data_IF_818600759668
#
_entry.id   IF_818600759668
#
_cell.length_a   1.000
_cell.length_b   1.000
_cell.length_c   1.000
_cell.angle_alpha   90.00
_cell.angle_beta   90.00
_cell.angle_gamma   90.00
#
_symmetry.space_group_name_H-M   'P 1'
#
loop_
_entity.id
_entity.type
_entity.pdbx_description
1 polymer ?
#
# COMPACT_ATOMS: atom_id res chain seq x y z
N UNK A 1 -3.82 4.76 -26.78
CA UNK A 1 -2.71 5.41 -26.96
C UNK A 1 -2.34 5.49 -25.76
N UNK A 2 -0.65 5.07 -25.47
CA UNK A 2 0.33 4.83 -23.84
C UNK A 2 0.62 6.31 -23.33
N UNK A 3 0.22 6.73 -22.99
CA UNK A 3 0.89 7.94 -22.05
C UNK A 3 2.25 7.49 -21.49
N UNK A 4 3.60 7.73 -22.04
CA UNK A 4 4.89 7.87 -21.64
C UNK A 4 4.55 8.48 -19.67
N UNK A 5 5.55 7.66 -19.32
CA UNK A 5 5.59 7.77 -18.04
C UNK A 5 7.22 7.96 -17.63
N UNK A 6 7.28 9.51 -17.81
CA UNK A 6 8.69 10.23 -17.50
C UNK A 6 8.90 9.90 -15.78
N UNK A 7 10.54 9.94 -15.83
CA UNK A 7 10.73 10.27 -14.32
C UNK A 7 9.95 11.55 -14.37
N UNK A 8 9.49 11.10 -12.56
CA UNK A 8 9.43 12.36 -12.23
C UNK A 8 7.79 12.63 -12.04
N UNK A 9 6.86 12.00 -12.67
CA UNK A 9 5.55 11.65 -13.34
C UNK A 9 5.08 11.23 -11.74
N UNK A 10 3.73 11.93 -11.41
CA UNK A 10 3.07 11.86 -10.88
C UNK A 10 1.92 10.44 -11.01
N UNK A 11 2.03 9.14 -10.02
CA UNK A 11 0.96 8.08 -10.51
C UNK A 11 0.43 7.64 -9.18
N UNK A 12 -0.60 6.96 -9.42
CA UNK A 12 -1.07 5.95 -8.54
C UNK A 12 -0.64 4.27 -8.78
N UNK A 13 -0.01 3.79 -7.56
CA UNK A 13 0.13 1.82 -7.77
C UNK A 13 -0.05 1.81 -6.99
N UNK A 14 -0.77 0.14 -7.31
CA UNK A 14 -1.17 -1.48 -6.53
C UNK A 14 0.59 -1.61 -6.31
N UNK A 15 0.43 -2.15 -5.20
CA UNK A 15 1.80 -3.39 -4.62
C UNK A 15 1.50 -4.08 -3.73
N UNK A 16 1.27 -5.40 -3.95
CA UNK A 16 0.44 -6.30 -3.33
C UNK A 16 -0.68 -6.04 -3.01
N UNK A 17 -1.00 -6.09 -1.78
CA UNK A 17 -2.77 -5.64 -0.87
C UNK A 17 -2.81 -3.90 -0.92
N UNK A 18 -1.32 -3.41 -0.83
CA UNK A 18 -1.70 -1.93 -0.62
C UNK A 18 -1.70 -0.94 -2.07
N UNK A 19 -2.38 0.04 -2.00
CA UNK A 19 -2.22 1.63 -2.79
C UNK A 19 -1.74 2.73 -2.43
N UNK A 20 -0.64 2.79 -3.28
CA UNK A 20 0.20 4.29 -2.54
C UNK A 20 0.28 5.39 -4.12
N UNK A 21 0.67 6.67 -3.48
CA UNK A 21 0.91 7.39 -4.42
C UNK A 21 2.48 7.49 -4.54
N UNK A 22 2.95 7.62 -5.78
CA UNK A 22 4.23 7.35 -5.93
C UNK A 22 4.64 8.68 -7.30
N UNK A 23 6.42 8.41 -7.61
CA UNK A 23 6.64 9.15 -8.66
C UNK A 23 7.47 8.00 -9.35
N UNK A 24 7.29 8.23 -10.60
CA UNK A 24 8.25 7.18 -11.58
C UNK A 24 9.94 7.40 -11.67
N UNK A 25 10.37 6.73 -11.16
CA UNK A 25 11.74 6.93 -11.12
C UNK A 25 12.32 6.15 -12.42
N UNK A 26 12.06 5.27 -12.72
CA UNK A 26 12.76 4.86 -14.20
C UNK A 26 11.83 3.58 -14.79
N UNK A 27 11.21 3.56 -16.12
CA UNK A 27 11.01 2.31 -16.91
C UNK A 27 11.51 1.73 -17.11
N UNK A 28 11.20 0.57 -17.10
CA UNK A 28 11.71 -1.04 -17.58
C UNK A 28 11.03 -1.63 -18.81
N UNK A 29 10.74 -1.35 -20.09
CA UNK A 29 9.54 -1.69 -21.10
C UNK A 29 9.89 -2.95 -21.56
N UNK A 30 10.89 -3.63 -21.41
CA UNK A 30 11.04 -4.95 -22.05
C UNK A 30 11.04 -5.87 -20.50
N UNK A 31 10.72 -5.33 -19.23
CA UNK A 31 10.43 -6.41 -18.48
C UNK A 31 8.65 -5.44 -18.24
N UNK A 32 8.15 -4.62 -18.80
CA UNK A 32 6.92 -4.36 -18.49
C UNK A 32 6.76 -4.10 -16.76
N UNK A 33 7.23 -3.14 -16.51
CA UNK A 33 7.34 -2.73 -14.94
C UNK A 33 8.36 -1.12 -15.20
N UNK A 34 8.08 -0.50 -14.04
CA UNK A 34 8.67 0.64 -13.61
C UNK A 34 8.53 0.59 -12.61
N UNK A 35 9.89 1.24 -11.65
CA UNK A 35 10.51 1.84 -10.54
C UNK A 35 9.83 2.87 -9.89
N UNK A 36 9.12 2.81 -8.81
CA UNK A 36 8.16 4.11 -8.23
C UNK A 36 8.62 4.04 -6.89
N UNK A 37 8.78 5.22 -6.42
CA UNK A 37 9.39 6.07 -5.30
C UNK A 37 7.71 6.52 -4.45
N UNK A 38 8.09 5.73 -3.37
CA UNK A 38 6.61 5.92 -2.43
C UNK A 38 6.64 7.21 -1.92
N UNK A 39 5.42 8.22 -2.24
CA UNK A 39 5.15 9.56 -1.68
C UNK A 39 4.36 9.69 -0.67
N UNK A 40 3.06 8.40 -0.75
CA UNK A 40 2.32 8.74 0.50
C UNK A 40 1.35 7.00 -0.03
N UNK A 41 0.71 7.15 1.32
CA UNK A 41 -0.57 5.89 1.08
C UNK A 41 -2.08 6.18 0.75
N UNK A 42 -2.51 5.27 0.27
CA UNK A 42 -4.04 5.44 -0.36
C UNK A 42 -4.31 4.35 0.47
N UNK A 43 -4.22 2.90 0.31
CA UNK A 43 -4.86 1.76 1.46
C UNK A 43 -3.87 0.89 1.78
N UNK A 44 -4.00 1.20 3.23
CA UNK A 44 -3.31 0.30 3.99
C UNK A 44 -3.29 -1.45 3.56
N UNK A 45 -1.96 -2.08 2.87
CA UNK A 45 -1.96 -3.81 2.99
C UNK A 45 -2.73 -4.59 4.21
N UNK A 46 -3.46 -5.20 3.68
CA UNK A 46 -4.28 -6.00 4.17
C UNK A 46 -3.38 -7.03 4.89
N UNK A 47 -3.70 -7.95 6.33
CA UNK A 47 -2.81 -8.62 6.98
C UNK A 47 -3.36 -9.98 6.82
N UNK A 48 -2.92 -11.01 7.10
CA UNK A 48 -3.24 -12.15 6.74
C UNK A 48 -2.32 -13.02 5.73
N UNK A 49 -2.89 -13.92 5.56
CA UNK A 49 -2.55 -14.92 3.90
C UNK A 49 -3.61 -14.37 2.86
N UNK A 50 -2.57 -14.03 2.04
CA UNK A 50 -3.43 -13.14 0.60
C UNK A 50 -4.09 -14.59 -0.13
N UNK A 51 -3.07 -16.06 -0.20
CA UNK A 51 -3.72 -16.98 -0.38
C UNK A 51 -5.26 -17.53 0.15
N UNK A 52 -4.85 -17.14 0.95
CA UNK A 52 -6.04 -17.68 2.13
C UNK A 52 -7.00 -16.55 2.77
N UNK A 53 -7.45 -15.72 1.80
CA UNK A 53 -8.23 -14.11 2.72
C UNK A 53 -9.29 -14.52 3.53
N UNK A 54 -9.21 -13.80 4.48
CA UNK A 54 -10.22 -13.82 5.39
C UNK A 54 -10.03 -14.62 6.46
N UNK A 55 -9.17 -15.85 6.40
CA UNK A 55 -9.56 -17.06 7.30
C UNK A 55 -8.04 -16.64 8.50
N UNK A 56 -8.46 -17.45 9.14
CA UNK A 56 -7.34 -17.49 10.61
C UNK A 56 -6.27 -18.35 10.55
N UNK A 57 -7.12 -19.72 10.05
CA UNK A 57 -6.31 -20.78 10.57
C UNK A 57 -5.61 -21.33 9.37
N UNK A 58 -4.26 -20.84 8.84
CA UNK A 58 -3.42 -20.58 8.11
C UNK A 58 -2.57 -21.12 8.49
N UNK A 59 -1.34 -21.63 8.13
CA UNK A 59 -0.06 -21.85 8.70
C UNK A 59 1.01 -20.63 8.94
N UNK A 60 0.29 -18.97 8.18
CA UNK A 60 1.41 -18.29 8.76
C UNK A 60 -0.02 -16.92 8.24
N UNK A 61 0.08 -16.42 9.42
CA UNK A 61 -0.70 -15.19 9.02
C UNK A 61 0.22 -13.95 9.33
N UNK A 62 0.34 -13.29 8.08
CA UNK A 62 1.70 -12.24 7.70
C UNK A 62 0.85 -11.30 8.18
N UNK A 63 2.10 -10.43 8.63
CA UNK A 63 1.99 -9.46 9.42
C UNK A 63 2.24 -8.55 7.93
N UNK A 64 1.97 -6.69 7.63
CA UNK A 64 2.27 -6.75 6.22
C UNK A 64 2.73 -5.34 6.65
N UNK A 65 3.37 -4.26 6.71
CA UNK A 65 3.61 -3.16 6.18
C UNK A 65 3.57 -2.27 4.85
N UNK A 66 2.89 -0.86 5.49
CA UNK A 66 2.69 0.14 4.27
C UNK A 66 4.25 0.12 4.16
N UNK A 67 4.49 0.41 2.22
CA UNK A 67 5.82 0.98 1.98
C UNK A 67 5.97 2.60 2.81
N UNK A 68 7.54 2.36 2.73
CA UNK A 68 8.47 3.68 3.42
C UNK A 68 8.16 4.84 2.23
N UNK A 69 8.20 5.52 2.98
CA UNK A 69 8.41 7.37 2.26
C UNK A 69 9.43 6.98 1.68
N UNK A 70 9.86 7.34 0.13
CA UNK A 70 10.92 7.26 -0.47
C UNK A 70 11.19 6.07 -0.88
N UNK A 71 10.83 4.68 -0.22
CA UNK A 71 11.11 3.25 -1.05
C UNK A 71 10.54 3.50 -2.12
N UNK A 72 11.32 2.44 -2.92
CA UNK A 72 11.12 2.66 -4.61
C UNK A 72 10.98 1.10 -4.52
N UNK A 73 9.85 0.45 -5.71
CA UNK A 73 9.08 -0.86 -5.94
C UNK A 73 9.38 -0.69 -7.16
N UNK A 74 9.33 -2.04 -7.82
CA UNK A 74 9.06 -2.08 -9.16
C UNK A 74 7.90 -2.90 -8.98
N UNK A 75 7.05 -2.06 -10.09
CA UNK A 75 5.61 -2.13 -10.30
C UNK A 75 5.19 -2.81 -11.46
N UNK A 76 4.41 -3.51 -11.43
CA UNK A 76 4.37 -4.16 -13.49
C UNK A 76 3.93 -2.10 -13.85
N UNK A 77 3.79 -2.16 -15.29
CA UNK A 77 2.85 -1.01 -16.03
C UNK A 77 1.56 -0.81 -15.89
N UNK A 78 1.16 -2.32 -15.87
CA UNK A 78 -1.00 -1.83 -16.02
C UNK A 78 -1.09 -2.20 -14.79
N UNK A 79 -0.85 -1.50 -13.59
CA UNK A 79 -1.16 -1.42 -12.28
C UNK A 79 -0.57 0.41 -11.89
N UNK A 80 -0.31 0.83 -12.65
CA UNK A 80 0.36 2.29 -12.64
C UNK A 80 -0.97 3.34 -13.25
N UNK A 81 -0.91 4.61 -12.66
CA UNK A 81 -2.39 5.32 -13.40
C UNK A 81 -1.59 6.53 -12.82
N UNK A 82 -1.31 7.44 -13.90
CA UNK A 82 -1.06 8.79 -13.87
C UNK A 82 -2.01 9.41 -12.94
N UNK A 83 -1.54 10.30 -12.21
CA UNK A 83 -2.36 11.21 -11.21
C UNK A 83 -2.04 12.93 -11.18
N UNK A 84 -2.99 13.11 -11.25
CA UNK A 84 -2.87 14.48 -11.45
C UNK A 84 -3.43 15.49 -10.70
N UNK A 85 -3.88 15.33 -9.42
CA UNK A 85 -4.08 15.99 -7.97
C UNK A 85 -3.46 16.11 -7.27
N UNK A 86 -3.26 16.53 -5.92
CA UNK A 86 -2.90 17.04 -5.20
C UNK A 86 -2.54 15.50 -3.84
N UNK A 87 -0.95 15.63 -3.75
CA UNK A 87 -0.56 13.89 -2.84
C UNK A 87 -0.49 14.97 -1.60
N UNK A 88 -1.10 13.69 -0.74
CA UNK A 88 -1.10 13.95 0.19
C UNK A 88 0.65 13.63 1.17
N UNK A 89 0.21 14.43 2.14
CA UNK A 89 1.36 14.09 3.04
C UNK A 89 1.59 12.86 3.45
N UNK A 90 3.01 12.22 3.56
CA UNK A 90 3.10 10.53 3.99
C UNK A 90 2.46 10.49 5.37
N UNK A 91 3.07 11.13 6.18
CA UNK A 91 2.71 10.90 7.29
C UNK A 91 1.06 10.75 7.81
N UNK A 92 0.39 11.54 7.28
CA UNK A 92 -0.97 12.11 7.07
C UNK A 92 -1.83 11.10 6.66
N UNK A 93 -0.95 10.85 5.30
CA UNK A 93 -1.50 9.88 4.78
C UNK A 93 -2.05 8.53 5.61
N UNK A 94 -1.29 8.38 5.87
CA UNK A 94 -0.56 6.27 6.60
C UNK A 94 -1.29 6.35 7.45
N UNK A 95 -1.74 7.61 8.26
CA UNK A 95 -2.75 7.51 9.48
C UNK A 95 -3.93 7.19 9.07
N UNK A 96 -4.54 8.31 7.95
CA UNK A 96 -5.56 8.25 7.06
C UNK A 96 -6.14 6.40 6.93
N UNK A 97 -5.32 5.88 6.48
CA UNK A 97 -5.35 4.68 5.97
C UNK A 97 -5.53 3.42 6.69
N UNK A 98 -4.45 3.69 8.09
CA UNK A 98 -4.54 2.80 8.85
C UNK A 98 -6.14 2.83 9.98
N UNK A 99 -6.32 4.29 9.56
CA UNK A 99 -7.16 4.24 10.87
C UNK A 99 -8.75 3.93 10.07
N UNK A 100 -8.48 4.19 8.46
CA UNK A 100 -9.77 3.59 7.14
C UNK A 100 -9.99 1.97 7.20
N UNK A 101 -8.78 1.46 7.72
CA UNK A 101 -8.78 -0.23 7.75
C UNK A 101 -9.14 -0.47 9.32
N UNK A 102 -9.01 0.08 10.08
CA UNK A 102 -9.19 -0.29 11.20
C UNK A 102 -10.82 -0.18 11.63
N UNK A 103 -11.27 0.77 10.88
CA UNK A 103 -12.59 0.44 11.20
C UNK A 103 -13.63 -0.11 10.42
N UNK A 104 -13.08 -0.66 9.22
CA UNK A 104 -13.74 -1.80 8.30
C UNK A 104 -13.44 -3.04 8.95
N UNK A 105 -11.92 -3.08 9.89
CA UNK A 105 -12.22 -4.11 10.32
C UNK A 105 -12.89 -4.37 11.53
N UNK A 106 -12.98 -3.47 12.44
CA UNK A 106 -14.19 -3.57 13.59
C UNK A 106 -15.44 -3.62 12.80
N UNK A 107 -16.02 -3.11 11.84
CA UNK A 107 -17.26 -3.35 11.43
C UNK A 107 -17.92 -4.74 10.81
N UNK A 108 -16.87 -5.63 10.85
CA UNK A 108 -16.78 -7.12 10.24
C UNK A 108 -16.89 -8.29 11.46
N UNK A 109 -16.65 -7.88 12.66
CA UNK A 109 -16.81 -8.90 13.90
C UNK A 109 -16.98 -10.31 13.36
N UNK A 110 -15.54 -10.60 12.81
CA UNK A 110 -15.35 -12.34 12.70
C UNK A 110 -13.82 -12.52 13.14
N UNK A 111 -13.87 -14.08 13.13
CA UNK A 111 -12.20 -13.71 14.41
C UNK A 111 -10.63 -13.75 12.69
N UNK A 112 -11.59 -13.67 12.00
CA UNK A 112 -10.15 -13.07 10.83
C UNK A 112 -10.19 -11.94 11.38
N UNK A 113 -11.34 -11.21 11.19
CA UNK A 113 -11.00 -9.26 11.25
C UNK A 113 -10.47 -9.39 12.54
N UNK A 114 -10.76 -9.90 13.60
CA UNK A 114 -10.19 -9.59 14.99
C UNK A 114 -8.57 -9.58 15.01
N UNK A 115 -7.90 -10.93 14.43
CA UNK A 115 -7.07 -11.21 14.34
C UNK A 115 -6.12 -9.97 13.57
N UNK A 116 -6.44 -9.70 12.48
CA UNK A 116 -6.24 -8.78 11.47
C UNK A 116 -5.98 -7.43 12.27
N UNK A 117 -6.91 -6.81 13.19
CA UNK A 117 -6.73 -5.92 13.93
C UNK A 117 -5.80 -5.96 15.15
N UNK A 118 -5.29 -6.99 15.53
CA UNK A 118 -4.33 -7.26 16.47
C UNK A 118 -2.84 -7.25 15.66
N UNK A 119 -3.02 -7.70 14.36
CA UNK A 119 -1.93 -7.62 13.51
C UNK A 119 -1.41 -5.88 13.35
N UNK A 120 -2.46 -5.34 12.74
CA UNK A 120 -2.28 -4.15 12.04
C UNK A 120 -2.29 -3.13 13.62
N UNK A 121 -2.48 -3.32 14.62
CA UNK A 121 -2.35 -2.87 16.15
C UNK A 121 -0.82 -3.09 16.49
N UNK A 122 -0.14 -4.16 15.80
CA UNK A 122 1.24 -4.45 15.90
C UNK A 122 2.38 -3.61 15.46
N UNK A 123 1.66 -4.08 14.04
CA UNK A 123 2.47 -3.09 12.66
C UNK A 123 2.56 -1.27 12.72
N UNK A 124 1.28 -1.10 13.29
CA UNK A 124 1.05 0.51 13.64
C UNK A 124 2.34 0.41 15.28
N UNK A 125 2.34 -0.26 16.20
CA UNK A 125 3.58 0.35 16.92
C UNK A 125 5.14 0.88 16.28
N UNK A 126 5.19 0.50 15.07
CA UNK A 126 6.54 0.96 14.39
C UNK A 126 6.83 2.39 13.27
N UNK A 127 4.74 2.72 13.46
CA UNK A 127 4.95 3.89 12.34
C UNK A 127 5.16 5.00 13.08
N UNK A 128 5.51 6.08 12.40
CA UNK A 128 5.97 7.37 12.93
C UNK A 128 5.17 8.49 12.17
N UNK A 129 4.10 8.56 13.14
CA UNK A 129 3.31 9.71 12.11
C UNK A 129 3.71 11.04 12.29
N UNK A 130 4.80 11.36 13.30
CA UNK A 130 5.34 12.94 13.09
C UNK A 130 6.61 13.04 12.24
N UNK A 131 6.64 11.98 11.30
CA UNK A 131 7.45 12.43 10.12
C UNK A 131 7.31 12.99 8.83
#
# INVERSE_FOLDING_TARGET
MTESLQPGTAVTVKYKSGRYHGEIVQTEPKKNTAVVKITAVIDHPVQGDLHHPKQTNVPLFHERKALSKNEKANVPLNVIKRFDGKVPDYAASLREAVEKQRRELQSLETDWSNKALETLRSVEQDYRYDQ
#
